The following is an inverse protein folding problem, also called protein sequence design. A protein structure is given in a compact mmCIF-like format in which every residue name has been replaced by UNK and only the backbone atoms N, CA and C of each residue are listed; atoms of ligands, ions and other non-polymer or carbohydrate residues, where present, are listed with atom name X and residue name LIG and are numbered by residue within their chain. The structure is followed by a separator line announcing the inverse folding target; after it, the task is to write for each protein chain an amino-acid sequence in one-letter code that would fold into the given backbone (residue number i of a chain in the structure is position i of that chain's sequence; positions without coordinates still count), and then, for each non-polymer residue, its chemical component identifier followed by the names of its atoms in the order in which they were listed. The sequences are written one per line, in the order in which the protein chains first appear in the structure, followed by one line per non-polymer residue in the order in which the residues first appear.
data_IF_389755018720
#
_entry.id   IF_389755018720
#
_cell.length_a   1.000
_cell.length_b   1.000
_cell.length_c   1.000
_cell.angle_alpha   90.00
_cell.angle_beta   90.00
_cell.angle_gamma   90.00
#
_symmetry.space_group_name_H-M   'P 1'
#
loop_
_entity.id
_entity.type
_entity.pdbx_description
1 polymer ?
#
# COMPACT_ATOMS: atom_id res chain seq x y z
N UNK A 1 7.76 -24.09 -4.81
CA UNK A 1 6.56 -24.67 -4.41
C UNK A 1 5.64 -24.30 -6.04
N UNK A 2 4.64 -24.38 -5.61
CA UNK A 2 3.56 -24.82 -7.09
C UNK A 2 3.29 -23.67 -7.52
N UNK A 3 3.81 -23.25 -9.06
CA UNK A 3 3.59 -22.42 -9.48
C UNK A 3 2.08 -21.69 -9.87
N UNK A 4 2.12 -20.19 -9.60
CA UNK A 4 0.98 -20.21 -9.97
C UNK A 4 0.57 -20.47 -11.17
N UNK A 5 -1.37 -20.38 -11.68
CA UNK A 5 -1.48 -20.76 -12.46
C UNK A 5 -1.38 -19.66 -13.84
N UNK A 6 -0.72 -20.08 -15.05
CA UNK A 6 -0.59 -19.25 -16.20
C UNK A 6 -1.68 -18.27 -15.95
N UNK A 7 -1.55 -16.86 -15.82
CA UNK A 7 -2.28 -15.67 -16.02
C UNK A 7 -2.15 -14.93 -14.51
N UNK A 8 -1.94 -15.30 -13.37
CA UNK A 8 -1.96 -14.47 -12.29
C UNK A 8 -0.70 -13.19 -12.20
N UNK A 9 0.33 -13.50 -13.13
CA UNK A 9 1.13 -12.35 -12.98
C UNK A 9 1.30 -11.67 -14.58
N UNK A 10 0.22 -11.52 -15.13
CA UNK A 10 0.29 -10.70 -15.94
C UNK A 10 -0.11 -9.06 -16.04
N UNK A 11 -0.34 -8.52 -14.62
CA UNK A 11 -0.34 -7.51 -14.58
C UNK A 11 0.65 -6.87 -13.65
N UNK A 12 1.50 -7.97 -12.90
CA UNK A 12 2.53 -7.82 -12.25
C UNK A 12 3.68 -9.23 -12.74
N UNK A 13 4.06 -8.92 -13.34
CA UNK A 13 5.26 -10.10 -13.26
C UNK A 13 6.37 -9.76 -12.53
N UNK A 14 6.64 -10.94 -11.64
CA UNK A 14 7.43 -11.00 -10.70
C UNK A 14 9.21 -10.94 -11.76
N UNK A 15 9.94 -10.17 -10.54
CA UNK A 15 11.17 -9.41 -11.36
C UNK A 15 11.79 -10.47 -11.84
N UNK A 16 12.66 -10.73 -13.25
CA UNK A 16 13.59 -11.53 -13.79
C UNK A 16 14.70 -11.34 -12.93
N UNK A 17 15.11 -10.42 -12.20
CA UNK A 17 16.13 -10.17 -10.81
C UNK A 17 15.74 -10.57 -9.65
N UNK A 18 14.71 -11.09 -9.24
CA UNK A 18 13.88 -10.92 -8.13
C UNK A 18 14.67 -12.64 -7.32
N UNK A 19 15.48 -12.34 -6.17
CA UNK A 19 15.95 -13.38 -6.17
C UNK A 19 14.77 -14.56 -5.98
N UNK A 20 15.43 -16.02 -6.00
CA UNK A 20 14.14 -16.94 -5.47
C UNK A 20 13.97 -17.10 -3.94
N UNK A 21 12.59 -17.55 -4.26
CA UNK A 21 12.05 -17.36 -3.09
C UNK A 21 13.17 -18.06 -1.87
N UNK A 22 13.68 -19.53 -2.17
CA UNK A 22 14.38 -20.16 -1.71
C UNK A 22 16.14 -19.67 -1.37
N UNK A 23 16.25 -18.49 -2.38
CA UNK A 23 17.68 -18.12 -2.29
C UNK A 23 18.26 -17.78 -0.56
N UNK A 24 19.61 -18.38 -0.80
CA UNK A 24 19.72 -17.59 0.61
C UNK A 24 20.11 -15.93 0.48
N UNK A 25 19.86 -14.95 -0.71
CA UNK A 25 19.55 -14.11 -0.17
C UNK A 25 18.34 -12.90 0.01
N UNK A 26 17.54 -14.25 -0.48
CA UNK A 26 15.92 -13.74 0.18
C UNK A 26 15.80 -14.18 1.63
N UNK A 27 16.20 -15.32 1.88
CA UNK A 27 16.47 -15.22 3.50
C UNK A 27 17.41 -13.95 4.48
N UNK A 28 18.36 -13.86 3.90
CA UNK A 28 19.19 -12.58 4.56
C UNK A 28 18.46 -11.31 4.38
N UNK A 29 18.08 -11.38 3.31
CA UNK A 29 16.78 -10.27 3.23
C UNK A 29 15.72 -9.78 4.36
N UNK A 30 14.54 -11.03 4.44
CA UNK A 30 13.86 -11.35 5.44
C UNK A 30 14.35 -11.21 6.94
N UNK A 31 15.64 -11.73 7.10
CA UNK A 31 16.25 -11.64 8.41
C UNK A 31 16.64 -10.30 8.74
N UNK A 32 17.45 -9.58 7.83
CA UNK A 32 17.74 -8.10 7.79
C UNK A 32 16.16 -6.95 8.38
N UNK A 33 15.15 -7.70 7.59
CA UNK A 33 14.17 -6.79 7.43
C UNK A 33 12.99 -6.96 8.79
N UNK A 34 13.38 -7.96 9.54
CA UNK A 34 13.15 -8.70 11.21
C UNK A 34 13.96 -7.89 11.71
N UNK A 35 15.55 -7.81 11.67
CA UNK A 35 16.13 -6.87 12.79
C UNK A 35 15.65 -5.30 12.51
N UNK A 36 15.68 -5.11 11.35
CA UNK A 36 14.79 -3.58 11.54
C UNK A 36 13.82 -3.26 12.47
N UNK A 37 12.92 -4.16 12.35
CA UNK A 37 11.51 -4.36 12.97
C UNK A 37 11.60 -4.17 14.39
N UNK A 38 12.45 -5.27 14.60
CA UNK A 38 13.56 -5.40 16.14
C UNK A 38 13.91 -3.72 16.85
N UNK A 39 14.43 -3.30 15.67
CA UNK A 39 15.28 -2.41 16.33
C UNK A 39 14.31 -0.87 16.46
N UNK A 40 13.16 -0.56 15.79
CA UNK A 40 12.81 0.20 15.47
C UNK A 40 11.26 -0.07 16.95
N UNK A 41 10.97 -1.30 17.27
CA UNK A 41 10.04 -1.68 18.33
C UNK A 41 11.07 -1.36 19.78
N UNK A 42 12.34 -1.81 20.02
CA UNK A 42 13.26 -1.37 20.76
C UNK A 42 13.49 0.56 21.09
N UNK A 43 13.05 1.25 19.98
CA UNK A 43 12.88 2.50 20.05
C UNK A 43 11.41 2.97 20.14
N UNK A 44 10.44 1.87 19.67
CA UNK A 44 9.36 2.61 20.51
C UNK A 44 9.08 2.69 21.74
N UNK A 45 9.74 1.76 22.54
CA UNK A 45 9.49 1.41 23.54
C UNK A 45 10.95 2.46 24.70
N UNK A 46 11.44 3.12 24.13
CA UNK A 46 11.94 4.32 24.97
C UNK A 46 10.83 5.78 24.82
N UNK A 47 10.47 5.35 23.62
CA UNK A 47 9.18 6.77 23.33
C UNK A 47 8.55 6.67 24.71
N UNK A 48 7.60 5.15 24.77
CA UNK A 48 6.79 4.91 25.74
C UNK A 48 7.25 4.91 27.50
N UNK A 49 8.56 4.73 27.64
CA UNK A 49 8.90 4.95 28.79
C UNK A 49 9.18 6.14 28.87
N UNK A 50 9.73 6.96 28.47
CA UNK A 50 9.52 8.33 28.47
C UNK A 50 8.21 9.00 28.68
N UNK A 51 7.33 8.74 27.76
CA UNK A 51 5.68 9.05 28.01
C UNK A 51 5.35 8.69 29.35
N UNK A 52 5.36 7.88 30.28
CA UNK A 52 5.47 7.24 31.50
C UNK A 52 5.88 7.73 32.49
N UNK A 53 7.53 8.60 32.36
CA UNK A 53 8.38 9.03 33.21
C UNK A 53 8.04 10.40 33.33
N UNK A 54 7.45 11.11 32.26
CA UNK A 54 6.96 12.59 32.19
C UNK A 54 5.54 12.70 32.85
N UNK A 55 4.95 11.49 33.24
CA UNK A 55 3.15 11.62 33.60
C UNK A 55 2.05 11.68 32.74
N UNK A 56 2.73 11.97 31.18
CA UNK A 56 1.93 12.44 30.12
C UNK A 56 1.20 10.85 29.55
N UNK A 57 1.30 9.66 30.08
CA UNK A 57 0.94 8.59 29.21
C UNK A 57 -0.60 8.05 29.25
N UNK A 58 -1.24 9.18 30.65
CA UNK A 58 -2.97 9.27 30.98
C UNK A 58 -3.11 10.07 29.67
N UNK A 59 -2.63 11.02 29.28
CA UNK A 59 -3.02 12.20 28.84
C UNK A 59 -2.49 12.13 27.21
N UNK A 60 -1.92 11.11 26.97
CA UNK A 60 -1.58 10.54 25.09
C UNK A 60 -2.44 9.78 24.61
N UNK A 61 -2.83 10.00 23.13
CA UNK A 61 -3.55 9.00 22.13
C UNK A 61 -1.89 8.12 21.49
N UNK A 62 -2.03 7.46 21.66
CA UNK A 62 -0.62 6.85 20.76
C UNK A 62 -1.47 6.18 19.64
N UNK A 63 -0.78 6.39 18.70
CA UNK A 63 -1.33 5.42 17.30
C UNK A 63 0.01 4.88 16.37
N UNK A 64 0.11 3.93 16.13
CA UNK A 64 0.99 3.12 15.32
C UNK A 64 0.85 2.69 14.00
N UNK A 65 1.43 2.91 13.39
CA UNK A 65 0.75 2.75 11.85
C UNK A 65 2.21 2.85 10.90
N UNK A 66 1.83 2.39 9.40
CA UNK A 66 3.27 2.21 8.54
C UNK A 66 2.57 2.77 7.01
N UNK A 67 3.09 3.39 6.32
CA UNK A 67 1.76 3.91 4.75
C UNK A 67 1.80 2.71 4.22
N UNK A 68 2.70 1.63 4.36
CA UNK A 68 2.66 0.10 3.27
C UNK A 68 3.14 -0.79 3.32
N UNK A 69 2.79 -2.09 2.93
CA UNK A 69 3.17 -3.34 3.44
C UNK A 69 5.00 -3.41 2.76
N UNK A 70 5.33 -4.71 2.88
CA UNK A 70 6.60 -5.04 1.69
C UNK A 70 6.17 -6.76 1.63
N UNK A 71 6.14 -6.83 0.42
CA UNK A 71 6.03 -8.32 -0.43
C UNK A 71 6.92 -9.58 0.20
N UNK A 72 8.26 -9.07 0.33
CA UNK A 72 9.37 -9.72 0.74
C UNK A 72 9.45 -11.10 0.09
N UNK A 73 9.24 -11.24 -1.07
CA UNK A 73 9.00 -12.30 -1.77
C UNK A 73 7.48 -13.11 -2.20
N UNK A 74 6.35 -12.60 -1.62
CA UNK A 74 5.17 -13.19 -1.78
C UNK A 74 4.98 -12.87 -2.90
N UNK A 75 4.61 -14.18 -3.06
CA UNK A 75 3.75 -14.69 -4.92
C UNK A 75 4.70 -14.08 -5.83
N UNK A 76 6.48 -14.24 -5.56
CA UNK A 76 7.05 -13.88 -6.30
C UNK A 76 7.61 -12.31 -6.48
N UNK A 77 7.02 -11.68 -5.48
CA UNK A 77 7.14 -9.77 -5.61
C UNK A 77 8.02 -9.65 -4.42
N UNK A 78 8.65 -8.31 -4.90
CA UNK A 78 9.39 -7.57 -3.88
C UNK A 78 8.73 -5.96 -3.78
N UNK A 79 9.10 -5.27 -2.77
CA UNK A 79 8.66 -4.19 -2.63
C UNK A 79 6.85 -4.28 -2.78
N UNK A 80 6.28 -2.96 -2.53
CA UNK A 80 4.77 -2.56 -2.73
C UNK A 80 4.21 -2.52 -4.51
N UNK A 81 3.36 -1.58 -4.44
CA UNK A 81 2.72 -1.66 -5.19
C UNK A 81 1.85 -2.67 -6.07
N UNK A 82 1.41 -3.70 -5.10
CA UNK A 82 0.63 -4.40 -5.92
C UNK A 82 -0.41 -3.91 -4.80
N UNK A 83 -1.90 -4.73 -4.95
CA UNK A 83 -2.99 -4.68 -4.59
C UNK A 83 -2.94 -5.64 -3.41
N UNK A 84 -2.34 -6.69 -2.79
CA UNK A 84 -2.12 -7.30 -2.02
C UNK A 84 -2.02 -7.51 -1.08
N UNK A 85 -2.29 -8.23 0.21
CA UNK A 85 -2.44 -7.77 2.00
C UNK A 85 -0.82 -7.50 2.09
N UNK A 86 0.54 -8.37 1.64
CA UNK A 86 1.36 -7.92 2.21
C UNK A 86 1.76 -6.67 2.13
N UNK A 87 1.38 -6.03 0.76
CA UNK A 87 1.55 -4.86 0.05
C UNK A 87 0.74 -3.62 1.01
N UNK A 88 -0.11 -3.79 1.16
CA UNK A 88 -1.61 -3.15 1.21
C UNK A 88 -1.81 -3.04 2.88
N UNK A 89 -1.99 -4.28 2.87
CA UNK A 89 -2.30 -4.38 4.83
C UNK A 89 -1.59 -3.91 5.55
N UNK A 90 -1.43 -3.13 6.24
CA UNK A 90 -0.58 -2.33 7.45
C UNK A 90 -1.04 -2.62 8.92
N UNK A 91 0.17 -2.58 9.71
CA UNK A 91 -0.37 -2.65 11.40
C UNK A 91 -1.06 -1.45 11.42
N UNK A 92 -2.35 -1.04 12.38
CA UNK A 92 -2.34 -0.14 12.96
C UNK A 92 -2.95 -0.14 14.33
N UNK A 93 -2.23 0.09 15.43
CA UNK A 93 -2.31 0.04 16.63
C UNK A 93 -2.70 1.30 17.34
N UNK A 94 -4.01 1.10 18.08
CA UNK A 94 -4.35 2.33 19.36
C UNK A 94 -3.95 2.39 20.61
N UNK A 95 -3.83 3.09 21.28
CA UNK A 95 -3.84 3.06 22.62
C UNK A 95 -3.53 4.56 23.19
N UNK A 96 -4.20 4.58 24.75
CA UNK A 96 -3.83 5.34 25.66
C UNK A 96 -5.30 6.35 25.58
N UNK A 97 -5.78 7.28 26.06
CA UNK A 97 -7.14 7.89 26.00
C UNK A 97 -8.62 7.31 25.74
N UNK A 98 -8.67 6.57 26.02
CA UNK A 98 -9.55 6.06 26.40
C UNK A 98 -10.44 4.72 25.17
N UNK A 99 -8.79 4.17 24.68
CA UNK A 99 -8.85 3.47 23.92
C UNK A 99 -8.79 1.93 24.55
N UNK A 100 -10.09 1.31 24.24
CA UNK A 100 -10.12 0.17 24.85
C UNK A 100 -9.15 -1.28 24.58
N UNK A 101 -8.56 -1.40 26.00
CA UNK A 101 -7.57 -2.12 25.85
C UNK A 101 -7.92 -3.58 25.39
N UNK A 102 -6.94 -4.62 24.78
CA UNK A 102 -6.94 -6.05 24.75
C UNK A 102 -8.25 -6.14 23.40
N UNK A 103 -8.43 -5.25 22.97
CA UNK A 103 -9.65 -5.52 21.97
C UNK A 103 -8.87 -5.54 20.32
N UNK A 104 -9.53 -6.37 19.52
CA UNK A 104 -9.19 -6.37 18.26
C UNK A 104 -10.13 -5.91 17.17
N UNK A 105 -10.21 -4.98 15.83
CA UNK A 105 -11.23 -4.76 15.78
C UNK A 105 -11.07 -5.26 14.42
N UNK A 106 -11.79 -6.27 13.48
CA UNK A 106 -11.63 -6.58 12.27
C UNK A 106 -12.35 -6.50 10.98
N UNK A 107 -13.29 -4.91 11.67
CA UNK A 107 -13.83 -4.09 10.23
C UNK A 107 -12.33 -3.76 9.53
N UNK A 108 -12.62 -3.59 7.97
CA UNK A 108 -11.93 -2.87 7.39
C UNK A 108 -12.14 -1.06 7.65
N UNK A 109 -10.66 -0.78 8.00
CA UNK A 109 -10.49 0.56 8.03
C UNK A 109 -8.91 1.66 6.47
N UNK A 110 -9.09 2.46 6.66
CA UNK A 110 -8.26 2.99 6.09
C UNK A 110 -7.30 4.23 6.89
N UNK A 111 -5.94 4.32 5.68
CA UNK A 111 -5.43 5.55 6.59
C UNK A 111 -5.79 6.69 6.76
N UNK A 112 -7.18 7.29 6.05
CA UNK A 112 -7.91 8.42 5.67
C UNK A 112 -8.58 8.29 7.35
N UNK A 113 -8.71 7.12 7.79
CA UNK A 113 -9.68 7.17 8.98
C UNK A 113 -8.70 7.84 10.51
N UNK A 114 -7.26 7.57 10.29
CA UNK A 114 -6.40 7.77 11.18
C UNK A 114 -6.22 9.73 11.33
N UNK A 115 -6.50 10.35 10.22
CA UNK A 115 -6.84 11.89 9.95
C UNK A 115 -7.82 12.24 11.18
N UNK A 116 -8.55 11.49 10.53
CA UNK A 116 -10.68 11.50 11.53
C UNK A 116 -10.07 11.48 13.04
N UNK A 117 -9.98 10.32 13.15
CA UNK A 117 -9.31 9.74 14.69
C UNK A 117 -8.37 10.32 15.64
N UNK A 118 -7.69 11.77 14.73
CA UNK A 118 -6.94 12.45 15.89
C UNK A 118 -7.23 13.88 15.76
N UNK A 119 -8.26 14.01 14.88
CA UNK A 119 -8.87 14.70 15.04
C UNK A 119 -10.05 15.09 16.04
N UNK A 120 -11.05 13.99 16.10
CA UNK A 120 -11.88 13.55 17.17
C UNK A 120 -11.11 13.40 18.51
N UNK A 121 -10.42 12.75 18.83
CA UNK A 121 -9.52 12.44 19.67
C UNK A 121 -8.38 14.50 20.35
N UNK A 122 -8.57 14.99 19.42
CA UNK A 122 -8.57 16.28 19.70
C UNK A 122 -9.46 17.41 20.21
N UNK A 123 -10.48 17.15 19.84
CA UNK A 123 -11.86 17.26 20.00
C UNK A 123 -12.26 19.09 18.90
N UNK A 124 -11.24 18.31 17.62
CA UNK A 124 -11.41 19.39 17.11
C UNK A 124 -11.97 19.08 15.53
N UNK A 125 -13.21 20.04 15.14
CA UNK A 125 -13.95 19.42 14.01
C UNK A 125 -13.71 19.74 12.73
N UNK A 126 -13.12 18.49 11.83
CA UNK A 126 -12.89 18.51 10.56
C UNK A 126 -13.74 19.90 9.74
N UNK A 127 -12.38 20.25 8.91
CA UNK A 127 -12.52 21.35 7.97
C UNK A 127 -13.84 21.01 7.34
N UNK A 128 -14.55 22.02 7.09
CA UNK A 128 -15.45 21.49 5.97
C UNK A 128 -15.53 21.64 4.53
N UNK A 129 -14.25 22.14 4.23
CA UNK A 129 -13.65 21.91 2.89
C UNK A 129 -11.86 21.54 2.72
N UNK A 130 -11.51 21.33 1.87
CA UNK A 130 -12.21 20.06 1.49
C UNK A 130 -12.47 18.99 2.64
N UNK A 131 -13.78 18.10 2.04
CA UNK A 131 -14.50 17.33 3.02
C UNK A 131 -13.41 15.92 3.19
N UNK A 132 -13.62 15.76 4.77
CA UNK A 132 -12.72 14.50 5.31
C UNK A 132 -13.21 13.43 4.95
N UNK A 133 -12.76 12.66 4.44
CA UNK A 133 -13.19 11.08 3.89
C UNK A 133 -13.43 10.36 5.45
N UNK A 134 -12.33 10.06 5.81
CA UNK A 134 -12.15 8.89 6.78
C UNK A 134 -13.09 9.26 8.00
N UNK A 135 -13.17 8.09 8.87
CA UNK A 135 -14.28 8.18 10.04
C UNK A 135 -13.52 8.19 10.86
N UNK A 136 -13.30 8.43 12.14
CA UNK A 136 -13.12 8.41 13.74
C UNK A 136 -12.78 6.79 14.12
N UNK A 137 -11.66 6.00 14.31
CA UNK A 137 -12.07 4.99 14.30
C UNK A 137 -11.89 4.90 16.16
N UNK A 138 -12.57 5.72 16.82
CA UNK A 138 -13.03 6.38 18.38
C UNK A 138 -14.00 5.49 18.66
N UNK A 139 -14.62 5.57 19.42
CA UNK A 139 -15.73 4.56 20.22
C UNK A 139 -16.51 3.33 19.30
N UNK A 140 -17.33 3.09 19.29
CA UNK A 140 -17.62 1.92 19.11
C UNK A 140 -17.96 1.25 18.20
N UNK A 141 -17.05 -0.22 17.74
CA UNK A 141 -16.97 -0.72 16.18
C UNK A 141 -18.49 -0.64 15.96
N UNK A 142 -19.30 -0.94 16.35
CA UNK A 142 -21.10 -1.04 15.80
C UNK A 142 -20.76 -0.07 14.39
N UNK A 143 -20.42 1.03 14.36
CA UNK A 143 -20.40 2.17 13.68
C UNK A 143 -19.73 1.77 12.25
N UNK A 144 -18.92 0.51 12.43
CA UNK A 144 -18.66 0.26 11.45
C UNK A 144 -18.83 -1.46 10.70
N UNK A 145 -19.68 -2.14 11.48
CA UNK A 145 -20.39 -3.40 10.82
C UNK A 145 -20.64 -3.38 9.13
N UNK A 146 -19.76 -4.56 8.38
CA UNK A 146 -19.98 -4.33 7.24
C UNK A 146 -19.47 -3.38 6.19
N UNK A 147 -18.92 -2.53 6.71
CA UNK A 147 -18.15 -1.59 6.09
C UNK A 147 -17.45 -2.13 4.97
N UNK A 148 -16.68 -1.72 3.42
CA UNK A 148 -16.38 -2.12 2.71
C UNK A 148 -15.21 -0.68 2.16
N UNK A 149 -14.27 -0.90 2.33
CA UNK A 149 -12.97 -0.23 2.03
C UNK A 149 -12.57 -0.58 0.61
N UNK A 150 -11.72 1.11 0.05
CA UNK A 150 -11.30 0.83 -1.14
C UNK A 150 -10.05 1.86 -1.03
N UNK A 151 -8.88 1.18 -1.89
CA UNK A 151 -7.67 2.04 -2.67
C UNK A 151 -7.53 1.63 -3.85
N UNK A 152 -6.13 2.46 -4.18
CA UNK A 152 -5.70 2.15 -5.83
C UNK A 152 -4.72 2.59 -5.70
N UNK A 153 -3.85 2.66 -6.92
CA UNK A 153 -2.80 2.62 -7.10
C UNK A 153 -2.88 3.15 -8.60
N UNK A 154 -1.93 4.36 -8.82
CA UNK A 154 -2.32 5.02 -10.15
C UNK A 154 -0.69 4.84 -10.94
N UNK A 155 0.33 4.32 -11.13
CA UNK A 155 1.07 4.21 -11.63
C UNK A 155 1.43 3.24 -12.87
N UNK A 156 0.90 4.00 -14.07
CA UNK A 156 0.64 3.00 -15.48
C UNK A 156 0.03 2.44 -15.50
N UNK A 157 0.98 1.46 -16.29
CA UNK A 157 0.23 0.06 -16.71
C UNK A 157 0.08 -0.98 -15.63
N UNK A 158 0.50 -0.75 -14.10
CA UNK A 158 -0.14 -1.58 -12.74
C UNK A 158 -0.97 -0.87 -12.48
N UNK A 159 -1.93 0.24 -12.95
CA UNK A 159 -2.98 0.87 -12.24
C UNK A 159 -4.14 -0.50 -12.02
N UNK A 160 -4.57 -0.03 -10.95
CA UNK A 160 -5.61 -0.69 -10.00
C UNK A 160 -6.31 -0.08 -9.44
N UNK A 161 -7.98 -0.74 -8.81
CA UNK A 161 -8.62 -0.60 -7.59
C UNK A 161 -8.62 -1.49 -7.32
N UNK A 162 -8.61 -1.62 -5.87
CA UNK A 162 -9.37 -2.49 -4.81
C UNK A 162 -10.42 -2.03 -4.02
N UNK A 163 -11.05 -3.19 -3.79
CA UNK A 163 -12.31 -3.07 -2.63
C UNK A 163 -11.99 -4.05 -1.41
N UNK A 164 -12.37 -3.69 -0.18
CA UNK A 164 -11.72 -5.00 0.78
C UNK A 164 -13.34 -5.11 2.14
N UNK A 165 -13.97 -5.95 2.25
CA UNK A 165 -15.08 -5.84 3.04
C UNK A 165 -15.51 -7.18 2.84
N UNK A 166 -16.57 -7.55 3.89
CA UNK A 166 -17.22 -9.00 3.61
C UNK A 166 -16.46 -10.65 3.69
N UNK A 167 -15.00 -10.05 4.70
CA UNK A 167 -14.22 -10.98 4.38
C UNK A 167 -13.71 -11.55 2.77
N UNK A 168 -14.05 -10.77 1.91
CA UNK A 168 -13.24 -11.01 0.47
C UNK A 168 -12.70 -9.44 0.25
N UNK A 169 -12.00 -9.67 -0.93
CA UNK A 169 -11.19 -8.84 -1.35
C UNK A 169 -11.37 -8.75 -3.02
N UNK A 170 -12.01 -7.60 -3.98
CA UNK A 170 -12.36 -7.69 -5.19
C UNK A 170 -11.02 -6.30 -5.44
N UNK A 171 -10.23 -7.10 -6.75
CA UNK A 171 -9.40 -5.95 -7.23
C UNK A 171 -9.31 -5.96 -9.50
N UNK A 172 -9.97 -4.90 -9.56
CA UNK A 172 -9.99 -4.37 -11.05
C UNK A 172 -8.52 -4.01 -11.29
N UNK A 173 -7.89 -4.55 -12.52
CA UNK A 173 -6.82 -3.98 -12.65
C UNK A 173 -7.25 -3.03 -14.74
N UNK A 174 -6.99 -1.70 -14.32
CA UNK A 174 -7.47 -1.05 -15.58
C UNK A 174 -6.85 -1.35 -16.80
N UNK A 175 -5.44 -1.65 -16.89
CA UNK A 175 -5.10 -2.19 -18.20
C UNK A 175 -5.36 -3.82 -18.10
N UNK A 176 -6.10 -3.76 -19.51
CA UNK A 176 -6.74 -5.41 -19.74
C UNK A 176 -8.19 -5.49 -18.93
N UNK A 177 -8.56 -4.81 -18.28
CA UNK A 177 -9.93 -4.75 -17.67
C UNK A 177 -10.24 -6.31 -16.78
N UNK A 178 -9.05 -7.05 -16.51
CA UNK A 178 -9.22 -8.12 -15.88
C UNK A 178 -9.49 -7.82 -14.35
N UNK A 179 -10.31 -8.72 -13.57
CA UNK A 179 -10.62 -8.10 -12.25
C UNK A 179 -9.95 -9.89 -11.23
N UNK A 180 -9.82 -9.53 -10.46
CA UNK A 180 -9.46 -10.35 -9.49
C UNK A 180 -10.37 -10.90 -8.09
N UNK A 181 -10.85 -12.01 -7.18
CA UNK A 181 -11.67 -11.89 -6.11
C UNK A 181 -11.28 -13.06 -5.28
N UNK A 182 -11.04 -12.96 -4.15
CA UNK A 182 -9.99 -13.45 -3.21
C UNK A 182 -10.95 -13.11 -2.01
N UNK A 183 -11.29 -14.86 -1.56
CA UNK A 183 -12.01 -14.83 0.28
C UNK A 183 -10.48 -15.31 1.24
N UNK A 184 -10.56 -13.59 1.97
CA UNK A 184 -9.22 -13.14 2.50
C UNK A 184 -9.78 -14.41 4.09
N UNK A 185 -10.63 -15.21 4.45
CA UNK A 185 -11.36 -16.23 5.48
C UNK A 185 -10.71 -17.06 5.10
N UNK A 186 -11.00 -18.18 3.93
CA UNK A 186 -10.24 -19.56 3.45
C UNK A 186 -9.15 -19.26 3.22
N UNK A 187 -8.75 -18.32 2.34
CA UNK A 187 -7.38 -18.19 1.39
C UNK A 187 -6.89 -16.85 1.68
N UNK A 188 -6.85 -16.56 3.00
CA UNK A 188 -5.94 -15.43 3.14
C UNK A 188 -4.18 -14.94 2.67
N UNK A 189 -4.43 -15.85 1.86
CA UNK A 189 -2.51 -15.78 1.11
C UNK A 189 -2.98 -15.23 -0.08
N UNK A 190 -4.35 -14.98 -0.47
CA UNK A 190 -4.60 -14.95 -2.11
C UNK A 190 -3.96 -15.55 -3.48
N UNK A 191 -3.96 -16.67 -3.42
CA UNK A 191 -3.97 -18.07 -4.30
C UNK A 191 -4.46 -18.36 -4.77
N UNK A 192 -6.31 -18.35 -5.02
CA UNK A 192 -6.98 -18.69 -5.55
C UNK A 192 -7.97 -17.36 -6.06
N UNK A 193 -7.76 -17.26 -6.92
CA UNK A 193 -9.46 -16.44 -7.80
C UNK A 193 -10.27 -17.16 -8.20
N UNK A 194 -11.24 -16.45 -7.02
CA UNK A 194 -12.79 -17.52 -7.45
C UNK A 194 -13.56 -16.22 -8.03
N UNK A 195 -13.17 -15.20 -8.92
CA UNK A 195 -13.92 -14.49 -9.86
C UNK A 195 -14.89 -14.99 -10.99
N UNK A 196 -16.41 -14.89 -10.51
CA UNK A 196 -17.37 -15.53 -11.45
C UNK A 196 -17.64 -17.19 -10.54
N UNK A 197 -17.30 -17.17 -9.84
CA UNK A 197 -17.87 -18.43 -9.07
C UNK A 197 -19.59 -18.18 -8.72
N UNK A 198 -20.24 -19.04 -8.90
CA UNK A 198 -21.68 -18.74 -8.60
C UNK A 198 -22.31 -18.66 -6.98
N UNK A 199 -21.36 -19.09 -6.28
CA UNK A 199 -21.48 -18.39 -5.11
C UNK A 199 -20.75 -17.47 -4.03
N UNK A 200 -20.37 -17.10 -4.90
CA UNK A 200 -19.71 -15.25 -5.17
C UNK A 200 -20.40 -14.50 -5.46
N UNK A 201 -21.32 -14.32 -6.28
CA UNK A 201 -21.62 -13.24 -7.20
C UNK A 201 -22.01 -12.38 -6.78
N UNK A 202 -22.68 -12.40 -5.19
CA UNK A 202 -23.78 -11.12 -4.73
C UNK A 202 -22.61 -10.52 -3.90
N UNK A 203 -21.51 -10.94 -3.68
CA UNK A 203 -20.24 -9.71 -2.68
C UNK A 203 -19.69 -9.52 -3.94
N UNK A 204 -19.13 -10.39 -4.68
CA UNK A 204 -18.43 -9.76 -6.22
C UNK A 204 -19.41 -8.03 -6.31
N UNK A 205 -20.68 -8.21 -6.88
CA UNK A 205 -21.16 -7.03 -7.23
C UNK A 205 -21.17 -6.06 -6.41
N UNK A 206 -21.48 -6.24 -5.00
CA UNK A 206 -21.14 -5.46 -4.14
C UNK A 206 -19.65 -4.67 -4.16
N UNK A 207 -18.81 -5.33 -3.77
CA UNK A 207 -17.21 -5.19 -3.86
C UNK A 207 -17.05 -4.30 -4.96
N UNK A 208 -17.68 -4.66 -6.48
CA UNK A 208 -17.38 -4.02 -7.75
C UNK A 208 -18.14 -2.74 -7.48
N UNK A 209 -19.36 -2.34 -7.15
CA UNK A 209 -20.00 -1.81 -6.81
C UNK A 209 -19.18 -0.43 -5.74
N UNK A 210 -18.70 -0.65 -4.74
CA UNK A 210 -17.93 -0.25 -4.06
C UNK A 210 -16.26 0.34 -4.48
N UNK A 211 -15.89 0.09 -5.18
CA UNK A 211 -14.37 0.02 -6.44
C UNK A 211 -14.78 1.40 -7.15
N UNK A 212 -16.11 0.66 -7.66
CA UNK A 212 -16.70 1.76 -9.26
C UNK A 212 -16.66 3.38 -7.90
N UNK A 213 -17.64 3.39 -6.92
CA UNK A 213 -18.19 4.63 -6.73
C UNK A 213 -16.44 5.31 -5.94
N UNK A 214 -15.74 4.63 -5.48
CA UNK A 214 -14.66 5.02 -4.82
C UNK A 214 -13.90 5.62 -6.45
N UNK A 215 -13.88 5.04 -7.07
CA UNK A 215 -13.41 5.67 -8.67
C UNK A 215 -13.24 6.61 -8.91
N UNK A 216 -14.24 7.08 -8.72
CA UNK A 216 -15.98 8.13 -9.20
C UNK A 216 -15.56 9.70 -8.36
N UNK A 217 -15.33 9.21 -7.30
CA UNK A 217 -15.62 10.44 -6.14
C UNK A 217 -13.93 10.31 -5.44
N UNK A 218 -13.10 9.68 -5.65
CA UNK A 218 -11.74 9.65 -5.58
C UNK A 218 -10.23 9.58 -6.71
N UNK A 219 -10.85 8.76 -7.61
CA UNK A 219 -10.17 8.29 -8.56
C UNK A 219 -9.50 8.71 -9.93
N UNK A 220 -9.55 8.55 -10.57
CA UNK A 220 -8.58 9.53 -12.10
C UNK A 220 -9.81 9.85 -12.92
N UNK A 221 -10.06 10.93 -13.09
CA UNK A 221 -11.16 11.27 -14.11
C UNK A 221 -11.50 10.74 -15.54
N UNK A 222 -12.19 10.54 -15.98
CA UNK A 222 -12.50 8.97 -17.28
C UNK A 222 -12.21 7.94 -16.91
N UNK A 223 -11.75 7.20 -15.76
CA UNK A 223 -11.66 5.73 -15.41
C UNK A 223 -13.38 5.17 -15.50
N UNK A 224 -14.26 5.97 -14.89
CA UNK A 224 -15.38 5.58 -15.17
C UNK A 224 -16.32 5.74 -15.62
N UNK A 225 -17.16 5.63 -16.35
CA UNK A 225 -18.53 5.64 -17.17
C UNK A 225 -19.51 4.70 -16.73
N UNK A 226 -21.14 5.32 -16.98
CA UNK A 226 -21.86 4.89 -16.98
C UNK A 226 -21.98 3.86 -15.53
N UNK A 227 -21.54 4.04 -14.60
CA UNK A 227 -21.73 3.23 -13.03
C UNK A 227 -20.27 1.98 -13.64
N UNK A 228 -19.57 2.01 -14.59
CA UNK A 228 -18.60 0.87 -15.17
C UNK A 228 -17.30 1.48 -15.14
N UNK A 229 -16.43 0.61 -14.72
CA UNK A 229 -14.99 0.74 -15.45
C UNK A 229 -14.51 1.30 -16.96
N UNK A 230 -13.40 1.89 -17.34
CA UNK A 230 -13.14 2.69 -18.73
C UNK A 230 -11.95 1.49 -18.44
N UNK A 231 -11.99 -0.04 -19.10
CA UNK A 231 -10.71 -0.74 -19.43
C UNK A 231 -9.86 0.01 -20.82
N UNK A 232 -8.56 -0.14 -20.39
CA UNK A 232 -7.72 0.42 -21.14
C UNK A 232 -7.08 -0.88 -22.20
N UNK A 233 -6.69 -0.90 -23.32
CA UNK A 233 -5.49 -1.11 -23.42
C UNK A 233 -4.71 -2.92 -23.10
N UNK A 234 -4.88 -3.76 -22.91
CA UNK A 234 -3.74 -4.46 -21.76
C UNK A 234 -2.65 -4.16 -23.05
N UNK A 235 -1.40 -3.38 -21.95
CA UNK A 235 0.13 -3.67 -22.35
C UNK A 235 1.11 -4.15 -21.79
N UNK A 236 1.95 -4.78 -21.77
CA UNK A 236 2.97 -5.63 -20.51
C UNK A 236 3.87 -4.32 -20.13
N UNK A 237 3.56 -4.02 -18.64
CA UNK A 237 4.67 -3.24 -17.78
C UNK A 237 6.04 -3.10 -18.88
N UNK A 238 7.03 -2.12 -18.51
CA UNK A 238 8.33 -1.84 -19.26
C UNK A 238 8.89 -3.52 -18.23
N UNK A 239 10.11 -3.97 -18.55
CA UNK A 239 10.55 -4.79 -17.53
C UNK A 239 11.42 -4.31 -16.66
N UNK A 240 11.66 -2.95 -16.69
CA UNK A 240 12.22 -1.83 -15.75
C UNK A 240 11.59 -1.48 -14.77
N UNK A 241 10.12 -1.93 -14.60
CA UNK A 241 9.77 -1.68 -13.66
C UNK A 241 9.51 -2.58 -13.01
N UNK A 242 9.62 -3.79 -13.48
CA UNK A 242 9.56 -5.36 -12.67
C UNK A 242 10.95 -5.50 -12.52
N UNK A 243 12.05 -4.98 -13.33
CA UNK A 243 13.53 -4.88 -12.50
C UNK A 243 14.17 -3.58 -11.38
N UNK A 244 12.65 -2.53 -11.14
CA UNK A 244 13.14 -1.99 -10.08
C UNK A 244 13.87 -2.43 -9.23
N UNK A 245 14.10 -3.63 -8.67
CA UNK A 245 14.60 -4.28 -7.92
C UNK A 245 16.44 -3.94 -7.92
N UNK A 246 16.71 -4.30 -8.90
CA UNK A 246 18.77 -3.77 -9.08
C UNK A 246 18.23 -2.76 -8.76
N UNK A 247 18.06 -1.29 -9.27
CA UNK A 247 18.14 -0.36 -9.08
C UNK A 247 17.78 0.29 -8.00
N UNK A 248 16.95 -0.06 -7.11
CA UNK A 248 16.70 0.58 -5.75
C UNK A 248 17.00 -0.53 -4.57
N UNK A 249 17.47 -1.83 -4.69
CA UNK A 249 17.81 -2.56 -3.87
C UNK A 249 19.79 -2.03 -3.75
N UNK A 250 20.08 -1.43 -4.83
CA UNK A 250 21.37 -1.31 -4.83
C UNK A 250 21.82 -0.22 -4.26
N UNK A 251 20.56 0.58 -4.04
CA UNK A 251 20.36 2.37 -2.91
C UNK A 251 20.40 1.43 -1.28
N UNK A 252 18.82 0.37 -1.48
CA UNK A 252 18.95 0.30 0.08
C UNK A 252 19.63 -0.80 0.25
N UNK A 253 20.10 -1.63 -0.53
CA UNK A 253 21.15 -2.90 0.10
C UNK A 253 22.23 -3.30 -0.73
N UNK A 254 22.81 -2.31 -0.50
CA UNK A 254 23.88 -2.27 -1.38
C UNK A 254 24.64 -3.80 -1.93
N UNK A 255 25.34 -4.04 -2.80
CA UNK A 255 25.89 -5.58 -3.14
C UNK A 255 27.02 -5.67 -1.96
N UNK A 256 27.63 -4.66 -1.14
CA UNK A 256 28.41 -5.00 0.08
C UNK A 256 28.21 -5.17 1.22
N UNK A 257 26.72 -5.84 1.40
CA UNK A 257 26.66 -5.99 2.75
C UNK A 257 26.56 -7.28 2.85
N UNK A 258 27.67 -8.47 1.59
CA UNK A 258 27.78 -9.39 1.86
C UNK A 258 29.11 -9.65 2.22
N UNK A 259 29.50 -9.44 3.81
CA UNK A 259 30.85 -9.46 4.31
C UNK A 259 31.41 -8.21 5.65
N UNK A 260 30.21 -7.46 6.03
CA UNK A 260 30.69 -7.17 7.42
C UNK A 260 30.93 -7.74 8.47
N UNK A 261 31.48 -7.16 9.44
CA UNK A 261 31.77 -7.33 11.12
C UNK A 261 30.42 -6.69 11.80
N UNK A 262 29.85 -7.24 12.65
CA UNK A 262 29.29 -6.40 13.58
C UNK A 262 29.71 -4.65 13.98
N UNK A 263 30.74 -4.01 13.78
CA UNK A 263 31.45 -2.83 14.04
C UNK A 263 31.32 -2.40 12.62
N UNK A 264 31.18 -2.92 11.71
CA UNK A 264 30.99 -2.11 10.08
C UNK A 264 29.29 -2.32 10.32
N UNK A 265 28.70 -2.29 10.84
CA UNK A 265 27.78 -2.55 10.68
C UNK A 265 26.55 -1.34 11.42
N UNK A 266 27.47 -0.91 12.82
CA UNK A 266 26.81 0.09 13.78
C UNK A 266 27.54 1.31 13.17
N UNK A 267 28.82 1.31 12.13
CA UNK A 267 29.53 2.57 11.40
C UNK A 267 28.36 2.96 10.37
N UNK A 268 27.82 1.94 9.92
CA UNK A 268 26.47 2.00 8.45
C UNK A 268 25.59 2.78 9.32
N UNK A 269 25.02 2.32 10.24
CA UNK A 269 23.76 2.73 11.03
C UNK A 269 23.90 4.46 11.50
N UNK A 270 25.04 4.56 11.70
CA UNK A 270 25.66 6.29 11.88
C UNK A 270 25.74 6.87 10.14
N UNK A 271 25.75 6.60 9.07
CA UNK A 271 26.06 6.88 7.88
C UNK A 271 24.76 6.98 7.11
N UNK A 272 23.42 6.20 7.53
CA UNK A 272 21.84 6.19 7.23
C UNK A 272 21.53 7.48 7.53
N UNK A 273 21.92 8.26 8.55
CA UNK A 273 21.83 9.66 8.99
C UNK A 273 21.76 10.44 7.96
N UNK A 274 22.51 10.41 6.50
CA UNK A 274 22.70 10.91 5.47
C UNK A 274 21.59 10.85 4.33
N UNK A 275 21.61 8.99 4.26
CA UNK A 275 20.37 8.87 3.11
C UNK A 275 19.00 9.05 3.68
N UNK A 276 18.59 9.74 5.00
CA UNK A 276 17.52 10.38 5.38
C UNK A 276 17.34 12.04 4.74
N UNK A 277 18.69 12.38 4.41
CA UNK A 277 18.92 13.36 3.67
C UNK A 277 18.17 13.74 2.07
N UNK A 278 17.55 11.82 1.34
CA UNK A 278 17.70 12.09 -0.03
C UNK A 278 15.98 12.31 0.13
N UNK A 279 15.83 13.49 -1.14
CA UNK A 279 14.55 13.56 -1.42
C UNK A 279 13.38 12.53 -2.11
N UNK A 280 12.92 11.75 -1.34
CA UNK A 280 12.52 10.91 -1.96
C UNK A 280 10.86 11.65 -2.50
N UNK A 281 10.10 12.70 -2.70
CA UNK A 281 9.66 13.11 -3.30
C UNK A 281 10.02 13.92 -4.95
N UNK A 282 11.25 14.17 -5.17
CA UNK A 282 11.64 14.97 -6.13
C UNK A 282 10.94 14.20 -7.27
N UNK A 283 11.11 13.02 -7.49
CA UNK A 283 11.24 12.11 -8.94
C UNK A 283 10.09 12.35 -9.48
N UNK A 284 8.43 13.19 -8.74
CA UNK A 284 7.37 13.61 -9.65
C UNK A 284 7.37 14.80 -9.60
N UNK A 285 8.75 15.80 -9.84
CA UNK A 285 9.15 16.68 -10.12
C UNK A 285 10.08 16.42 -11.09
N UNK A 286 10.74 15.92 -11.36
CA UNK A 286 11.57 15.47 -12.72
C UNK A 286 10.95 15.89 -14.33
N UNK A 287 11.47 16.26 -14.48
CA UNK A 287 10.59 17.02 -16.12
C UNK A 287 10.81 15.32 -17.15
N UNK A 288 12.07 14.55 -17.12
CA UNK A 288 12.45 13.53 -17.63
C UNK A 288 11.64 12.44 -17.46
N UNK A 289 11.42 12.23 -16.02
CA UNK A 289 10.31 11.13 -15.49
C UNK A 289 9.31 11.48 -15.77
N UNK A 290 8.71 12.56 -15.43
CA UNK A 290 7.24 12.94 -15.88
C UNK A 290 7.08 12.82 -17.56
N UNK A 291 8.15 13.18 -18.04
CA UNK A 291 8.02 12.71 -19.69
C UNK A 291 8.00 11.25 -20.10
N UNK A 292 8.55 10.47 -19.49
CA UNK A 292 8.77 9.17 -19.24
C UNK A 292 7.12 8.38 -18.83
N UNK A 293 6.82 9.08 -17.82
CA UNK A 293 5.12 8.32 -16.93
C UNK A 293 4.32 8.83 -18.77
N UNK A 294 4.11 10.35 -18.97
CA UNK A 294 3.61 10.70 -19.49
C UNK A 294 3.29 9.70 -21.37
N UNK A 295 4.71 9.61 -21.41
CA UNK A 295 4.57 8.41 -22.97
C UNK A 295 4.43 7.18 -22.45
N UNK A 296 4.54 6.68 -21.64
CA UNK A 296 3.65 5.28 -21.04
C UNK A 296 2.56 5.18 -20.62
N UNK A 297 1.41 6.63 -20.39
CA UNK A 297 0.44 7.29 -19.98
C UNK A 297 -0.05 6.74 -21.73
N UNK A 298 0.18 7.60 -22.53
CA UNK A 298 -0.20 7.62 -23.97
C UNK A 298 -0.02 6.48 -24.39
N UNK A 299 1.37 5.75 -24.19
CA UNK A 299 1.53 4.26 -25.45
C UNK A 299 0.15 3.59 -24.68
N UNK A 300 -0.21 3.38 -23.34
CA UNK A 300 -1.56 2.86 -22.96
C UNK A 300 -2.47 2.83 -23.51
N UNK A 301 -2.85 3.78 -23.96
CA UNK A 301 -3.99 4.91 -24.77
C UNK A 301 -5.04 5.50 -23.61
N UNK A 302 -3.83 5.53 -22.13
CA UNK A 302 -4.45 6.84 -21.58
C UNK A 302 -4.90 7.93 -22.21
N UNK A 303 -5.64 8.69 -21.98
CA UNK A 303 -6.21 9.92 -22.43
C UNK A 303 -5.28 10.91 -21.64
N UNK A 304 -4.74 11.78 -22.43
CA UNK A 304 -3.46 13.00 -22.38
C UNK A 304 -4.65 13.99 -21.31
N UNK A 305 -5.44 14.18 -21.07
CA UNK A 305 -6.13 15.06 -20.08
C UNK A 305 -6.21 14.71 -18.69
N UNK A 306 -6.36 12.71 -18.63
CA UNK A 306 -6.05 12.15 -17.65
C UNK A 306 -4.79 12.26 -17.03
N UNK A 307 -3.51 12.48 -17.63
CA UNK A 307 -2.06 12.65 -17.22
C UNK A 307 -2.04 13.45 -16.54
N UNK A 308 -2.44 14.89 -17.35
CA UNK A 308 -2.28 15.97 -17.07
C UNK A 308 -3.06 16.13 -15.72
N UNK A 309 -4.23 15.94 -15.23
CA UNK A 309 -4.60 15.85 -13.92
C UNK A 309 -4.09 15.52 -12.92
N UNK A 310 -3.21 14.53 -13.11
CA UNK A 310 -2.62 13.40 -12.04
C UNK A 310 -1.34 14.32 -11.65
N UNK A 311 -1.24 15.00 -12.33
CA UNK A 311 0.70 15.56 -12.40
C UNK A 311 -0.02 17.71 -12.04
N UNK A 312 -1.16 17.95 -12.28
CA UNK A 312 -1.71 19.42 -12.62
C UNK A 312 -1.38 19.97 -11.32
N UNK A 313 -0.77 19.95 -9.83
CA UNK A 313 -0.11 20.55 -8.85
C UNK A 313 1.40 20.24 -8.60
N UNK A 314 2.01 19.08 -9.26
CA UNK A 314 3.12 18.98 -8.76
C UNK A 314 4.50 19.88 -9.21
N UNK A 315 3.64 20.68 -9.55
CA UNK A 315 4.66 22.38 -9.66
C UNK A 315 4.25 23.38 -8.64
N UNK A 316 3.55 23.25 -8.00
CA UNK A 316 3.06 24.17 -7.14
C UNK A 316 3.64 23.83 -5.42
N UNK A 317 4.09 23.38 -5.35
CA UNK A 317 4.31 22.51 -3.67
C UNK A 317 5.49 23.37 -3.51
N UNK A 318 5.95 24.84 -3.12
CA UNK A 318 6.42 25.68 -1.93
C UNK A 318 6.22 25.15 -0.69
#
# INVERSE_FOLDING_TARGET
MTALPPGEHRHCPPSPESPALDSLRMRRVREAYCAAVTLIDTHIGRILDELEESGLVDDTLILFMTDHGEMLGDRGYYQKVVPYDPSARIPLIAAGLDVPANTTVDCPVTTWDVSATILDAARIDPPGTPTLVGSSLLGPETKRVGRIVAYHQALGNNRYVAAVGEGHKLIHWFSGGEEELYDLVDDPREQKNIIGEEEVTGVEERLRNAAVSFERDHGVEANVSNDAFVDLPYKQPPEHYLSMYPHWSSFQFPPWMVGYSEDDLKLIAAEMRDCLRSEAAYICRDPEWRKHALQQWLDIGGAPAVYEALFKDADHAD
#
